data_IF_591993308029
#
_entry.id   IF_591993308029
#
_cell.length_a   1.000
_cell.length_b   1.000
_cell.length_c   1.000
_cell.angle_alpha   90.00
_cell.angle_beta   90.00
_cell.angle_gamma   90.00
#
_symmetry.space_group_name_H-M   'P 1'
#
loop_
_entity.id
_entity.type
_entity.pdbx_description
1 polymer ?
#
# COMPACT_ATOMS: atom_id res chain seq x y z
N UNK A 1 -2.47 13.31 0.33
CA UNK A 1 -3.70 13.38 0.15
C UNK A 1 -4.44 12.70 1.47
N UNK A 2 -4.96 13.72 2.17
CA UNK A 2 -5.83 12.89 3.47
C UNK A 2 -6.93 12.18 2.79
N UNK A 3 -7.06 10.84 3.10
CA UNK A 3 -8.37 9.97 2.84
C UNK A 3 -9.46 10.40 3.73
N UNK A 4 -10.53 11.17 3.49
CA UNK A 4 -11.61 12.06 4.05
C UNK A 4 -12.35 10.64 3.79
N UNK A 5 -12.92 9.88 5.17
CA UNK A 5 -13.76 8.34 4.96
C UNK A 5 -15.61 9.04 4.95
N UNK A 6 -15.35 10.27 5.47
CA UNK A 6 -16.89 10.97 6.03
C UNK A 6 -18.07 10.41 4.92
N UNK A 7 -17.36 10.32 3.34
CA UNK A 7 -18.55 10.00 2.50
C UNK A 7 -18.38 9.49 1.51
N UNK A 8 -17.41 8.37 1.61
CA UNK A 8 -17.17 6.90 1.12
C UNK A 8 -17.75 5.92 1.29
N UNK A 9 -17.92 4.99 0.43
CA UNK A 9 -18.17 3.24 0.85
C UNK A 9 -16.66 2.82 1.32
N UNK A 10 -17.50 2.00 2.44
CA UNK A 10 -15.91 0.77 3.06
C UNK A 10 -15.74 0.64 1.66
N UNK A 11 -15.94 0.22 0.63
CA UNK A 11 -15.60 -0.75 -0.41
C UNK A 11 -14.22 0.38 -1.10
N UNK A 12 -14.93 1.46 -1.39
CA UNK A 12 -14.43 2.97 -2.26
C UNK A 12 -13.07 3.02 -1.37
N UNK A 13 -13.34 2.59 0.31
CA UNK A 13 -12.17 3.30 0.72
C UNK A 13 -11.48 2.16 1.17
N UNK A 14 -11.43 0.98 0.95
CA UNK A 14 -10.57 -0.13 1.29
C UNK A 14 -10.03 -0.09 -0.76
N UNK A 15 -10.62 0.40 -1.24
CA UNK A 15 -9.97 0.50 -3.06
C UNK A 15 -8.82 1.43 -2.91
N UNK A 16 -9.51 2.67 -2.25
CA UNK A 16 -8.48 3.68 -2.99
C UNK A 16 -7.17 3.29 -1.66
N UNK A 17 -7.09 2.85 -0.64
CA UNK A 17 -5.83 2.48 0.40
C UNK A 17 -5.03 1.59 -0.50
N UNK A 18 -6.15 0.62 -1.15
CA UNK A 18 -4.84 -0.23 -1.91
C UNK A 18 -4.24 0.18 -3.20
N UNK A 19 -5.13 1.29 -3.95
CA UNK A 19 -4.59 1.47 -5.37
C UNK A 19 -3.51 2.45 -4.82
N UNK A 20 -3.89 3.24 -4.01
CA UNK A 20 -2.28 4.21 -3.74
C UNK A 20 -0.90 3.73 -3.56
N UNK A 21 -1.35 2.31 -2.27
CA UNK A 21 0.00 1.46 -2.13
C UNK A 21 0.51 0.61 -2.91
N UNK A 22 -0.25 0.12 -3.96
CA UNK A 22 -0.10 -0.37 -5.11
C UNK A 22 1.19 0.71 -5.61
N UNK A 23 0.46 2.04 -5.78
CA UNK A 23 1.59 2.58 -6.64
C UNK A 23 2.53 3.24 -5.90
N UNK A 24 2.75 3.16 -4.69
CA UNK A 24 4.00 3.65 -3.54
C UNK A 24 4.94 2.47 -3.75
N UNK A 25 4.61 1.09 -3.98
CA UNK A 25 5.25 -0.41 -4.23
C UNK A 25 5.40 0.16 -5.60
N UNK A 26 4.75 0.15 -7.07
CA UNK A 26 5.52 0.54 -8.08
C UNK A 26 6.82 1.30 -7.93
N UNK A 27 6.77 2.67 -7.54
CA UNK A 27 7.18 3.72 -7.27
C UNK A 27 8.77 3.11 -6.53
N UNK A 28 8.62 2.77 -5.84
CA UNK A 28 9.96 2.26 -4.71
C UNK A 28 10.81 1.30 -5.28
N UNK A 29 9.72 0.07 -6.08
CA UNK A 29 10.73 -0.76 -7.23
C UNK A 29 11.43 0.02 -8.28
N UNK A 30 11.10 1.09 -8.73
CA UNK A 30 11.45 2.10 -9.93
C UNK A 30 12.56 2.55 -9.10
N UNK A 31 12.49 3.54 -7.97
CA UNK A 31 13.77 4.17 -7.25
C UNK A 31 15.13 3.21 -6.99
N UNK A 32 14.24 1.70 -6.38
CA UNK A 32 15.68 0.75 -6.44
C UNK A 32 16.13 0.15 -7.44
N UNK A 33 15.13 0.03 -8.36
CA UNK A 33 16.02 -0.22 -9.89
C UNK A 33 16.73 0.56 -10.72
N UNK A 34 16.46 2.09 -10.67
CA UNK A 34 17.24 3.06 -11.15
C UNK A 34 18.21 3.73 -10.44
N UNK A 35 17.98 4.32 -9.15
CA UNK A 35 18.56 5.18 -8.42
C UNK A 35 19.00 4.50 -7.13
N UNK A 36 18.57 2.81 -6.84
CA UNK A 36 19.35 2.40 -6.00
C UNK A 36 18.88 2.39 -4.23
N UNK A 37 17.94 3.33 -4.47
CA UNK A 37 17.13 4.11 -3.32
C UNK A 37 16.04 3.40 -2.72
N UNK A 38 16.63 2.47 -1.28
CA UNK A 38 16.16 1.64 -0.75
C UNK A 38 14.83 2.53 0.19
N UNK A 39 13.36 2.32 0.32
CA UNK A 39 12.67 2.96 0.49
C UNK A 39 11.31 2.08 1.89
N UNK A 40 11.11 3.00 2.48
CA UNK A 40 10.11 2.32 3.70
C UNK A 40 8.67 3.05 3.86
N UNK A 41 7.69 2.36 4.20
CA UNK A 41 6.44 3.06 4.52
C UNK A 41 5.37 3.83 3.24
N UNK A 42 4.81 4.59 3.66
CA UNK A 42 3.62 5.10 2.58
C UNK A 42 4.51 6.35 2.50
N UNK A 43 5.31 7.00 2.86
CA UNK A 43 5.60 8.14 2.13
C UNK A 43 7.28 8.02 1.81
N UNK A 44 7.43 6.51 1.38
CA UNK A 44 8.67 6.01 0.68
C UNK A 44 9.42 6.96 1.31
N UNK A 45 10.11 7.16 2.53
CA UNK A 45 11.09 6.94 3.43
C UNK A 45 11.95 6.67 2.75
N UNK A 46 13.61 7.28 2.20
CA UNK A 46 14.62 6.92 1.65
C UNK A 46 15.27 6.72 3.08
N UNK A 47 15.65 5.07 3.04
CA UNK A 47 16.24 4.63 3.63
C UNK A 47 17.80 4.16 3.58
N UNK A 48 18.38 3.85 2.68
CA UNK A 48 19.97 3.73 2.02
C UNK A 48 19.97 3.88 0.54
N UNK A 49 21.27 4.24 0.06
CA UNK A 49 21.72 4.56 -1.27
C UNK A 49 22.66 3.71 -0.95
N UNK A 50 22.63 3.30 -1.73
CA UNK A 50 23.78 2.35 -2.54
C UNK A 50 24.95 2.90 -3.54
N UNK A 51 25.82 3.62 -4.00
CA UNK A 51 26.72 3.92 -4.62
C UNK A 51 27.55 2.70 -4.97
N UNK A 52 27.39 2.25 -6.61
CA UNK A 52 28.55 2.10 -7.14
C UNK A 52 28.35 0.61 -7.55
N UNK A 53 27.26 0.43 -8.37
CA UNK A 53 27.18 -1.46 -8.98
C UNK A 53 27.02 -1.08 -10.61
N UNK A 54 27.08 -1.44 -11.47
CA UNK A 54 27.43 -1.22 -12.67
C UNK A 54 25.89 -1.84 -13.30
N UNK A 55 25.25 -0.87 -13.77
CA UNK A 55 24.07 -1.25 -14.54
C UNK A 55 24.19 -2.23 -15.86
N UNK A 56 23.65 -3.60 -15.74
CA UNK A 56 24.07 -4.59 -16.75
C UNK A 56 22.89 -4.73 -17.90
N UNK A 57 21.60 -4.55 -17.59
CA UNK A 57 21.11 -4.19 -18.52
C UNK A 57 19.33 -3.66 -18.18
N UNK A 58 18.73 -3.14 -18.96
CA UNK A 58 18.10 -2.09 -19.34
C UNK A 58 16.42 -3.73 -18.91
N UNK A 59 16.63 -4.74 -18.77
CA UNK A 59 15.64 -5.53 -19.00
C UNK A 59 14.69 -5.27 -17.45
N UNK A 60 15.31 -4.99 -16.37
CA UNK A 60 14.32 -5.28 -15.35
C UNK A 60 13.59 -3.73 -15.08
N UNK A 61 14.23 -2.53 -15.70
CA UNK A 61 14.15 -1.31 -15.44
C UNK A 61 12.49 -0.99 -16.78
N UNK A 62 12.88 -2.18 -17.77
CA UNK A 62 11.85 -2.22 -18.11
C UNK A 62 10.85 -2.90 -17.68
N UNK A 63 10.71 -4.11 -17.17
CA UNK A 63 9.75 -4.63 -15.75
C UNK A 63 9.08 -4.18 -15.23
N UNK A 64 9.94 -3.23 -14.63
CA UNK A 64 9.25 -2.43 -13.43
C UNK A 64 8.58 -0.91 -13.96
N UNK A 65 8.50 -0.56 -14.76
CA UNK A 65 8.14 0.83 -15.24
C UNK A 65 6.95 1.12 -15.71
N UNK A 66 6.37 -0.76 -16.64
CA UNK A 66 4.67 -0.80 -16.58
C UNK A 66 4.71 -2.17 -16.10
N UNK A 67 4.24 -1.51 -14.34
CA UNK A 67 3.79 -2.77 -13.62
C UNK A 67 2.13 -2.86 -13.68
N UNK A 68 1.86 -4.47 -14.80
CA UNK A 68 0.49 -5.14 -14.18
C UNK A 68 0.08 -5.25 -12.85
N UNK A 69 -0.95 -4.86 -12.45
CA UNK A 69 -1.76 -5.14 -11.32
C UNK A 69 -3.36 -5.26 -11.28
N UNK A 70 -4.27 -5.87 -10.25
CA UNK A 70 -5.42 -5.44 -11.00
C UNK A 70 -5.93 -5.76 -9.17
N UNK A 71 -6.66 -5.05 -9.09
CA UNK A 71 -7.82 -5.14 -7.52
C UNK A 71 -9.06 -5.42 -8.34
N UNK A 72 -9.18 -6.52 -7.31
CA UNK A 72 -10.90 -7.27 -7.52
C UNK A 72 -11.53 -6.97 -5.80
N UNK A 73 -12.87 -6.34 -6.06
CA UNK A 73 -13.74 -6.64 -5.14
C UNK A 73 -14.31 -7.20 -4.77
N UNK A 74 -15.09 -8.17 -4.22
CA UNK A 74 -15.92 -9.19 -4.08
C UNK A 74 -16.62 -9.34 -2.56
N UNK A 75 -17.91 -8.63 -2.45
CA UNK A 75 -18.70 -8.42 -1.20
C UNK A 75 -17.80 -7.87 -0.52
N UNK A 76 -17.20 -8.29 0.81
CA UNK A 76 -16.03 -8.44 1.88
C UNK A 76 -14.87 -8.77 1.73
N UNK A 77 -14.79 -9.24 0.37
CA UNK A 77 -13.10 -9.63 0.20
C UNK A 77 -12.32 -8.78 -0.96
N UNK A 78 -11.57 -8.23 -0.66
CA UNK A 78 -10.60 -7.80 -1.86
C UNK A 78 -9.23 -8.42 -2.31
N UNK A 79 -9.07 -8.93 -3.01
CA UNK A 79 -7.64 -9.22 -3.99
C UNK A 79 -7.10 -8.56 -4.81
N UNK A 80 -5.85 -8.41 -3.99
CA UNK A 80 -4.63 -7.82 -4.81
C UNK A 80 -3.63 -8.73 -5.40
N UNK A 81 -3.87 -8.57 -6.94
CA UNK A 81 -2.91 -9.25 -7.61
C UNK A 81 -1.83 -8.44 -8.18
N UNK A 82 -0.45 -8.19 -8.22
CA UNK A 82 0.61 -7.75 -8.68
C UNK A 82 1.74 -8.46 -8.98
N UNK A 83 2.43 -8.41 -10.30
CA UNK A 83 3.38 -8.65 -11.08
C UNK A 83 4.80 -8.19 -10.28
N UNK A 84 5.20 -9.28 -9.49
CA UNK A 84 6.77 -8.73 -8.97
C UNK A 84 7.70 -9.14 -9.51
N UNK A 85 8.44 -8.92 -10.66
CA UNK A 85 9.38 -9.25 -10.84
C UNK A 85 10.53 -10.00 -10.37
N UNK A 86 11.00 -11.40 -10.60
CA UNK A 86 11.92 -12.07 -10.22
C UNK A 86 13.28 -11.91 -9.06
N UNK A 87 13.43 -10.67 -9.94
CA UNK A 87 14.77 -9.89 -10.45
C UNK A 87 15.00 -9.15 -9.19
N UNK A 88 13.84 -8.35 -8.96
CA UNK A 88 13.84 -7.55 -7.72
C UNK A 88 14.01 -8.81 -6.20
N UNK A 89 13.71 -9.94 -6.13
CA UNK A 89 13.98 -10.63 -5.35
C UNK A 89 15.36 -10.70 -4.78
N UNK A 90 16.02 -10.82 -6.08
CA UNK A 90 17.61 -11.15 -6.01
C UNK A 90 18.39 -9.80 -5.19
N UNK A 91 17.57 -8.28 -5.72
CA UNK A 91 18.11 -6.80 -5.67
C UNK A 91 18.37 -7.35 -3.68
N UNK A 92 16.56 -7.47 -3.53
CA UNK A 92 16.32 -7.52 -1.67
C UNK A 92 17.19 -7.90 -1.17
N UNK A 93 17.82 -9.53 -1.56
CA UNK A 93 19.12 -10.91 -1.26
C UNK A 93 19.91 -10.01 -0.79
N UNK A 94 20.66 -9.13 -2.04
CA UNK A 94 21.79 -8.84 -1.78
C UNK A 94 22.28 -7.06 -0.65
N UNK A 95 20.67 -6.88 -0.68
CA UNK A 95 20.48 -5.82 0.38
C UNK A 95 20.84 -6.28 1.94
N UNK A 96 19.72 -7.19 2.29
CA UNK A 96 18.89 -7.69 3.43
C UNK A 96 19.84 -9.33 3.97
N UNK A 97 20.67 -9.92 2.83
CA UNK A 97 20.90 -11.71 3.25
C UNK A 97 20.09 -12.49 2.59
N UNK A 98 20.68 -13.89 3.37
CA UNK A 98 19.74 -14.97 2.77
C UNK A 98 18.63 -15.47 3.63
N UNK A 99 18.52 -14.69 4.68
CA UNK A 99 17.32 -15.22 5.51
C UNK A 99 16.49 -14.73 5.04
N UNK A 100 15.99 -13.36 4.32
CA UNK A 100 14.68 -12.97 4.41
C UNK A 100 13.95 -13.73 2.55
N UNK A 101 12.85 -14.08 2.83
CA UNK A 101 12.38 -14.13 1.53
C UNK A 101 11.52 -13.17 1.14
N UNK A 102 11.96 -12.22 0.15
CA UNK A 102 11.48 -11.20 -0.08
C UNK A 102 10.36 -10.40 -0.10
N UNK A 103 10.53 -9.23 -0.97
CA UNK A 103 9.68 -8.52 -1.40
C UNK A 103 9.47 -7.45 -0.48
N UNK A 104 10.73 -7.01 0.06
CA UNK A 104 10.73 -5.01 0.75
C UNK A 104 9.74 -4.42 0.85
N UNK A 105 9.47 -3.56 -0.52
CA UNK A 105 8.19 -2.85 -1.05
C UNK A 105 7.01 -3.11 -0.61
N UNK A 106 6.54 -4.69 -0.63
CA UNK A 106 5.75 -4.99 -0.40
C UNK A 106 5.28 -5.32 1.24
N UNK A 107 6.10 -5.55 1.82
CA UNK A 107 6.07 -5.85 3.31
C UNK A 107 6.27 -4.17 4.25
N UNK A 108 6.96 -3.65 3.64
CA UNK A 108 7.13 -2.66 4.46
C UNK A 108 5.65 -1.46 4.05
N UNK A 109 5.01 -1.62 2.77
CA UNK A 109 3.70 -0.75 2.39
C UNK A 109 2.99 -1.21 2.68
N UNK A 110 2.78 -2.85 2.85
CA UNK A 110 1.02 -3.46 2.60
C UNK A 110 1.05 -3.76 3.82
N UNK A 111 1.81 -5.12 4.74
CA UNK A 111 1.86 -5.59 6.26
C UNK A 111 2.28 -4.49 7.26
N UNK A 112 2.82 -3.26 6.96
CA UNK A 112 3.68 -2.55 7.76
C UNK A 112 2.85 -1.26 7.89
N UNK A 113 2.10 -1.11 7.17
CA UNK A 113 1.49 0.44 6.81
C UNK A 113 -0.42 -0.17 6.18
N UNK A 114 -0.56 -0.42 5.11
CA UNK A 114 -1.77 -0.86 4.63
C UNK A 114 -2.50 -1.17 5.58
N UNK A 115 -2.71 -2.55 6.02
CA UNK A 115 -3.18 -3.25 6.88
C UNK A 115 -3.28 -2.57 7.95
N UNK A 116 -2.88 -2.02 8.51
CA UNK A 116 -2.71 -1.46 10.30
C UNK A 116 -3.76 -0.03 9.88
N UNK A 117 -3.69 0.62 9.05
CA UNK A 117 -4.70 1.98 8.45
C UNK A 117 -5.72 1.50 7.78
N UNK A 118 -5.94 0.72 7.32
CA UNK A 118 -7.40 0.17 7.35
C UNK A 118 -7.93 -0.66 8.63
N UNK A 119 -8.02 -1.21 9.28
CA UNK A 119 -7.92 -1.75 10.57
C UNK A 119 -8.29 -0.35 11.22
N UNK A 120 -7.47 0.68 11.49
CA UNK A 120 -7.70 1.76 12.68
C UNK A 120 -8.46 2.88 11.82
N UNK A 121 -8.25 3.08 10.41
CA UNK A 121 -9.51 4.22 9.78
C UNK A 121 -10.79 3.46 9.64
N UNK A 122 -10.88 2.36 9.12
CA UNK A 122 -12.42 1.46 9.22
C UNK A 122 -13.19 1.42 10.64
N UNK A 123 -12.57 1.07 11.32
CA UNK A 123 -12.98 1.30 12.82
C UNK A 123 -13.18 2.74 13.08
N UNK A 124 -12.37 3.94 12.92
CA UNK A 124 -13.53 5.25 13.46
C UNK A 124 -14.32 5.63 12.48
N UNK A 125 -14.69 5.45 11.48
CA UNK A 125 -15.58 5.37 10.71
C UNK A 125 -16.47 4.77 10.76
N UNK A 126 -16.64 3.19 11.45
CA UNK A 126 -17.90 2.89 11.99
C UNK A 126 -18.56 3.29 12.98
N UNK A 127 -17.09 4.04 13.53
CA UNK A 127 -17.70 4.32 15.17
C UNK A 127 -18.79 5.80 15.30
N UNK A 128 -18.20 6.37 14.12
CA UNK A 128 -18.60 7.59 13.49
C UNK A 128 -20.18 7.61 13.34
N UNK A 129 -19.70 6.76 12.10
CA UNK A 129 -21.68 6.58 11.70
C UNK A 129 -22.85 6.03 12.76
N UNK A 130 -22.11 5.22 13.90
CA UNK A 130 -23.33 4.39 14.53
C UNK A 130 -23.08 5.51 15.79
N UNK A 131 -22.43 6.38 16.15
CA UNK A 131 -22.38 7.49 16.94
C UNK A 131 -23.53 8.53 16.60
N UNK A 132 -23.34 8.82 14.90
CA UNK A 132 -24.12 9.88 14.36
C UNK A 132 -25.86 9.33 14.56
N UNK A 133 -25.79 7.91 14.05
CA UNK A 133 -27.18 6.88 14.13
C UNK A 133 -28.07 7.17 15.22
N UNK A 134 -26.79 6.78 16.44
CA UNK A 134 -27.64 6.84 17.64
C UNK A 134 -28.55 8.30 18.39
N UNK A 135 -27.14 9.64 18.00
CA UNK A 135 -27.68 10.61 17.78
C UNK A 135 -29.03 11.51 17.53
N UNK A 136 -28.87 10.58 16.12
CA UNK A 136 -30.12 11.08 15.00
C UNK A 136 -31.47 10.22 15.54
N UNK A 137 -31.12 9.46 16.43
CA UNK A 137 -32.65 8.49 17.13
C UNK A 137 -32.91 9.31 18.01
N UNK A 138 -31.80 9.35 19.38
CA UNK A 138 -32.17 10.44 20.72
C UNK A 138 -33.00 11.56 19.84
N UNK A 139 -32.45 12.43 19.12
CA UNK A 139 -32.91 13.71 18.57
C UNK A 139 -34.46 13.46 18.47
N UNK A 140 -34.94 12.84 17.39
CA UNK A 140 -35.81 12.08 17.01
C UNK A 140 -36.98 11.71 18.06
N UNK A 141 -36.31 10.78 19.12
CA UNK A 141 -37.42 10.88 20.14
C UNK A 141 -37.47 11.80 20.90
N UNK A 142 -36.51 12.45 21.48
CA UNK A 142 -36.61 13.76 22.66
C UNK A 142 -37.41 14.74 21.69
N UNK A 143 -37.84 14.83 19.94
CA UNK A 143 -38.71 16.09 19.38
C UNK A 143 -40.32 15.29 19.61
N UNK A 144 -40.54 14.35 20.12
CA UNK A 144 -41.71 14.01 20.11
C UNK A 144 -42.08 13.71 21.72
#
# INVERSE_FOLDING_TARGET
>A
MIIQSKDMSPEEFVFKILERDVRNIQRAQKLIVSERIYVKGKDLKATKRRKGIGKRTGRLENSVTNPDYAIQGQGSEFTLVLNYPLHMRFLDMRHLGNWKIYRYPIWGIINNHTIPELISKYGETVEDRFGDALRNTFEKYNKK
#
